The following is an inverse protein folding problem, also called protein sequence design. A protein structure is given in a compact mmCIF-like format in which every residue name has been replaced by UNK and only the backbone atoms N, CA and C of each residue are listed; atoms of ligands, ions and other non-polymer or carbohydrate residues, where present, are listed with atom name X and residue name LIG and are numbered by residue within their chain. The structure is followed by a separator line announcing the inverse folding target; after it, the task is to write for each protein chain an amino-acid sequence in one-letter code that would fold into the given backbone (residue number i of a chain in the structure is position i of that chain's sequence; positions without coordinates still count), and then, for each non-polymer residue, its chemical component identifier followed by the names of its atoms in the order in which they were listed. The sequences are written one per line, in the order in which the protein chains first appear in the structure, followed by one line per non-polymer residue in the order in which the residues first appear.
data_IF_941265074983
#
_entry.id   IF_941265074983
#
_cell.length_a   1.000
_cell.length_b   1.000
_cell.length_c   1.000
_cell.angle_alpha   90.00
_cell.angle_beta   90.00
_cell.angle_gamma   90.00
#
_symmetry.space_group_name_H-M   'P 1'
#
loop_
_entity.id
_entity.type
_entity.pdbx_description
1 polymer ?
#
# COMPACT_ATOMS: atom_id res chain seq x y z
N UNK A 1 4.71 16.49 -3.12
CA UNK A 1 3.40 15.19 -3.60
C UNK A 1 2.13 15.55 -3.13
N UNK A 2 1.63 15.35 -3.96
CA UNK A 2 -0.10 14.77 -3.94
C UNK A 2 -0.59 13.87 -3.25
N UNK A 3 -0.56 13.89 -2.24
CA UNK A 3 -1.47 12.51 -1.32
C UNK A 3 -2.83 12.10 -2.49
N UNK A 4 -2.75 11.02 -2.59
CA UNK A 4 -3.99 9.99 -3.40
C UNK A 4 -4.51 9.19 -2.29
N UNK A 5 -6.26 9.18 -2.47
CA UNK A 5 -6.57 8.05 -1.97
C UNK A 5 -7.38 7.34 -2.51
N UNK A 6 -7.56 6.13 -2.07
CA UNK A 6 -7.98 4.74 -2.84
C UNK A 6 -8.43 3.42 -1.95
N UNK A 7 -9.31 2.55 -2.42
CA UNK A 7 -9.48 1.44 -1.95
C UNK A 7 -8.43 0.08 -2.36
N UNK A 8 -8.23 -0.51 -1.56
CA UNK A 8 -7.60 -1.87 -2.02
C UNK A 8 -8.13 -2.85 -2.61
N UNK A 9 -8.25 -3.41 -3.83
CA UNK A 9 -9.15 -3.84 -4.39
C UNK A 9 -9.11 -5.34 -4.41
N UNK A 10 -7.46 -5.54 -4.12
CA UNK A 10 -7.22 -7.26 -4.26
C UNK A 10 -5.91 -7.38 -2.89
N UNK A 11 -5.68 -8.22 -2.83
CA UNK A 11 -4.57 -8.56 -1.80
C UNK A 11 -3.67 -9.99 -2.38
N UNK A 12 -2.57 -9.73 -1.95
CA UNK A 12 -1.55 -11.13 -2.23
C UNK A 12 -0.74 -11.67 -1.22
N UNK A 13 -1.04 -11.43 0.04
CA UNK A 13 -0.94 -12.12 1.25
C UNK A 13 -0.86 -13.82 1.28
N UNK A 14 0.33 -14.25 1.32
CA UNK A 14 0.50 -15.41 1.38
C UNK A 14 -0.08 -16.16 0.01
N UNK A 15 0.60 -15.55 -1.35
CA UNK A 15 0.27 -16.19 -2.72
C UNK A 15 2.11 -16.56 -3.30
N UNK A 16 2.13 -17.94 -3.06
CA UNK A 16 3.34 -18.50 -3.94
C UNK A 16 3.84 -18.02 -5.30
N UNK A 17 3.33 -17.20 -5.88
CA UNK A 17 3.08 -17.00 -7.07
C UNK A 17 2.63 -15.52 -7.28
N UNK A 18 3.75 -14.56 -8.69
CA UNK A 18 3.25 -13.30 -8.43
C UNK A 18 3.79 -12.16 -6.99
N UNK A 19 3.83 -11.19 -7.22
CA UNK A 19 5.07 -10.66 -6.16
C UNK A 19 4.48 -10.64 -4.51
N UNK A 20 4.77 -11.45 -3.71
CA UNK A 20 3.99 -11.95 -2.13
C UNK A 20 3.93 -10.91 -1.61
N UNK A 21 3.09 -10.36 -0.71
CA UNK A 21 2.62 -9.16 0.17
C UNK A 21 2.78 -8.16 -0.47
N UNK A 22 2.32 -7.86 -1.93
CA UNK A 22 1.78 -6.63 -2.99
C UNK A 22 0.07 -6.62 -2.49
N UNK A 23 -0.19 -4.95 -3.04
CA UNK A 23 -1.58 -4.72 -2.68
C UNK A 23 -2.06 -3.90 -4.18
N UNK A 24 -2.89 -4.49 -4.97
CA UNK A 24 -3.48 -3.61 -5.53
C UNK A 24 -4.61 -2.57 -5.27
N UNK A 25 -4.50 -1.35 -5.18
CA UNK A 25 -5.10 -0.13 -4.94
C UNK A 25 -5.69 0.47 -6.42
N UNK A 26 -7.38 0.75 -5.95
CA UNK A 26 -7.99 1.59 -6.75
C UNK A 26 -7.76 3.15 -6.56
N UNK A 27 -7.34 4.02 -7.20
CA UNK A 27 -7.49 5.56 -6.56
C UNK A 27 -8.82 5.97 -6.88
N UNK A 28 -9.19 7.05 -5.98
CA UNK A 28 -10.26 8.02 -6.31
C UNK A 28 -10.13 8.42 -7.92
N UNK A 29 -9.28 8.30 -8.53
CA UNK A 29 -9.23 9.11 -9.97
C UNK A 29 -9.11 7.62 -10.76
N UNK A 30 -9.64 6.71 -10.88
CA UNK A 30 -9.87 5.41 -11.55
C UNK A 30 -8.79 5.02 -12.16
N UNK A 31 -7.01 4.81 -11.32
CA UNK A 31 -5.82 4.54 -11.98
C UNK A 31 -5.85 3.56 -11.02
N UNK A 32 -5.41 2.37 -11.07
CA UNK A 32 -4.68 1.39 -10.67
C UNK A 32 -3.56 1.57 -10.07
N UNK A 33 -3.26 1.47 -9.19
CA UNK A 33 -1.74 1.59 -8.24
C UNK A 33 -1.49 0.26 -7.57
N UNK A 34 0.17 -0.21 -7.66
CA UNK A 34 1.02 -1.06 -7.31
C UNK A 34 1.20 -0.60 -6.16
N UNK A 35 1.31 -1.33 -4.87
CA UNK A 35 2.19 -1.40 -3.80
C UNK A 35 2.35 -2.13 -2.69
N UNK A 36 4.13 -2.73 -2.31
CA UNK A 36 4.48 -3.45 -1.57
C UNK A 36 4.19 -3.47 -0.35
N UNK A 37 4.46 -4.59 0.77
CA UNK A 37 4.41 -4.14 2.08
C UNK A 37 5.33 -3.46 2.71
N UNK A 38 6.51 -3.15 2.18
CA UNK A 38 7.50 -2.69 2.57
C UNK A 38 7.06 -0.69 2.30
N UNK A 39 6.00 -0.74 1.64
CA UNK A 39 5.79 0.75 1.31
C UNK A 39 4.67 0.99 2.12
N UNK A 40 4.37 0.34 2.92
CA UNK A 40 3.17 1.03 4.25
C UNK A 40 3.81 1.79 5.21
N UNK A 41 3.19 3.05 5.47
CA UNK A 41 4.16 3.38 6.88
C UNK A 41 4.43 3.10 7.73
N UNK A 42 3.68 2.49 8.31
CA UNK A 42 4.00 1.16 10.07
C UNK A 42 4.80 0.43 9.62
N UNK A 43 5.69 -0.57 8.39
CA UNK A 43 6.34 -1.32 7.91
C UNK A 43 7.69 -0.27 7.68
N UNK A 44 7.38 0.93 6.91
CA UNK A 44 8.49 1.43 7.07
C UNK A 44 8.97 2.05 8.48
N UNK A 45 8.28 2.37 9.32
CA UNK A 45 8.88 3.02 10.61
C UNK A 45 9.33 1.96 11.45
N UNK A 46 8.46 1.10 11.55
CA UNK A 46 9.31 -0.36 12.00
C UNK A 46 10.83 -0.82 11.32
N UNK A 47 11.21 -0.47 10.75
CA UNK A 47 12.70 -0.66 9.70
C UNK A 47 13.08 0.38 9.85
N UNK A 48 12.72 1.83 10.01
CA UNK A 48 13.59 2.40 10.47
C UNK A 48 13.87 3.34 11.49
N UNK A 49 12.62 2.96 12.70
CA UNK A 49 12.51 3.54 13.70
C UNK A 49 12.46 2.44 14.56
N UNK A 50 11.72 1.20 14.69
CA UNK A 50 11.68 0.73 15.94
C UNK A 50 10.91 -0.58 15.57
N UNK A 51 12.03 -1.42 15.15
CA UNK A 51 11.87 -2.95 15.09
C UNK A 51 10.87 -3.39 16.31
N UNK A 52 10.26 -2.96 17.00
CA UNK A 52 9.61 -4.30 17.76
C UNK A 52 7.80 -3.92 17.12
N UNK A 53 7.70 -3.39 16.04
CA UNK A 53 6.32 -2.07 15.71
C UNK A 53 5.86 -3.53 15.04
N UNK A 54 4.49 -3.91 15.30
CA UNK A 54 3.63 -4.90 14.54
C UNK A 54 3.85 -4.65 13.29
N UNK A 55 4.20 -5.58 12.17
CA UNK A 55 4.15 -5.86 10.26
C UNK A 55 2.26 -5.28 10.49
N UNK A 56 2.46 -4.23 9.56
CA UNK A 56 0.87 -3.83 8.79
C UNK A 56 0.66 -4.68 7.71
N UNK A 57 -0.27 -4.88 7.57
CA UNK A 57 -1.10 -5.98 6.42
C UNK A 57 -2.25 -5.19 5.89
N UNK A 58 -2.49 -4.49 4.67
CA UNK A 58 -3.32 -4.44 4.03
C UNK A 58 -4.63 -5.49 3.92
N UNK A 59 -5.75 -5.08 3.38
CA UNK A 59 -7.36 -6.39 3.47
C UNK A 59 -7.66 -5.52 2.15
N UNK A 60 -8.77 -6.35 1.57
CA UNK A 60 -9.21 -6.23 0.36
C UNK A 60 -10.97 -5.51 0.88
N UNK A 61 -11.36 -3.79 0.49
CA UNK A 61 -11.65 -3.02 1.43
C UNK A 61 -10.97 -2.22 2.20
N UNK A 62 -9.94 -2.40 2.34
CA UNK A 62 -9.46 -1.05 3.02
C UNK A 62 -9.68 0.29 2.79
N UNK A 63 -9.20 0.97 3.46
CA UNK A 63 -9.09 2.84 2.82
C UNK A 63 -7.49 2.95 3.05
N UNK A 64 -7.24 3.34 1.98
CA UNK A 64 -5.74 4.14 2.22
C UNK A 64 -5.86 5.43 1.69
N UNK A 65 -4.61 6.35 1.87
CA UNK A 65 -3.91 7.25 1.65
C UNK A 65 -2.60 6.95 1.11
N UNK A 66 -2.11 7.55 -0.07
CA UNK A 66 -0.88 7.30 -0.70
C UNK A 66 0.08 8.71 -1.20
N UNK A 67 1.26 8.42 -1.39
CA UNK A 67 1.55 9.07 -2.56
C UNK A 67 2.13 8.02 -3.56
N UNK A 68 1.84 9.16 -5.04
CA UNK A 68 2.22 8.22 -6.41
C UNK A 68 3.66 8.76 -6.95
N UNK A 69 4.34 7.62 -7.04
CA UNK A 69 5.53 7.57 -7.85
C UNK A 69 6.06 6.79 -9.29
N UNK A 70 6.69 7.01 -10.07
CA UNK A 70 6.00 6.16 -11.15
C UNK A 70 7.48 6.19 -12.02
N UNK A 71 8.29 5.30 -11.62
CA UNK A 71 9.51 5.23 -11.99
C UNK A 71 9.54 4.44 -13.22
N UNK A 72 8.33 4.08 -13.74
CA UNK A 72 8.26 3.26 -14.84
C UNK A 72 7.06 3.32 -15.48
N UNK A 73 6.57 1.77 -16.38
CA UNK A 73 5.29 2.12 -16.77
C UNK A 73 4.45 1.75 -16.16
N UNK A 74 4.51 1.60 -14.82
CA UNK A 74 3.63 1.15 -13.82
C UNK A 74 3.63 2.47 -12.23
N UNK A 75 1.97 2.32 -12.14
CA UNK A 75 1.78 3.48 -11.16
C UNK A 75 2.15 2.81 -9.92
N UNK A 76 3.02 3.51 -8.74
CA UNK A 76 3.72 2.89 -7.82
C UNK A 76 2.82 3.88 -6.76
N UNK A 77 1.85 3.05 -5.17
CA UNK A 77 1.61 3.26 -4.56
C UNK A 77 2.48 3.38 -3.23
N UNK A 78 3.10 4.62 -3.11
CA UNK A 78 4.36 4.62 -1.60
C UNK A 78 3.71 5.29 -0.65
N UNK A 79 4.54 5.61 0.63
CA UNK A 79 4.21 5.51 1.86
C UNK A 79 2.57 5.23 1.88
N UNK A 80 1.97 4.30 2.08
CA UNK A 80 0.27 3.78 2.35
C UNK A 80 0.71 3.94 3.58
N UNK A 81 -0.57 4.86 4.09
CA UNK A 81 -1.37 4.97 4.89
C UNK A 81 -2.36 4.48 4.86
N UNK A 82 -3.15 3.21 5.82
CA UNK A 82 -4.76 3.01 6.17
C UNK A 82 -5.30 3.87 7.28
N UNK A 83 -6.26 3.84 6.62
CA UNK A 83 -7.46 4.98 7.38
C UNK A 83 -8.56 4.15 8.05
N UNK A 84 -8.85 4.98 9.07
CA UNK A 84 -10.21 4.05 9.82
C UNK A 84 -11.23 3.68 9.33
N UNK A 85 -11.74 3.33 9.16
CA UNK A 85 -13.48 3.67 8.98
C UNK A 85 -14.23 4.41 9.56
N UNK A 86 -14.92 5.30 9.02
CA UNK A 86 -15.44 6.34 9.89
C UNK A 86 -17.12 5.62 9.96
#
# INVERSE_FOLDING_TARGET
MLKKKGVVERSFIGKSGGDPYAFIIRGEDNQTYFTHLGDLVQNENKLYKDLNMPTEFLQEGDLVEFDCFTPSTHLLAIHVKKKDKN
#
